data_IF_407436548682
#
_entry.id   IF_407436548682
#
_cell.length_a   1.000
_cell.length_b   1.000
_cell.length_c   1.000
_cell.angle_alpha   90.00
_cell.angle_beta   90.00
_cell.angle_gamma   90.00
#
_symmetry.space_group_name_H-M   'P 1'
#
loop_
_entity.id
_entity.type
_entity.pdbx_description
1 polymer ?
#
# COMPACT_ATOMS: atom_id res chain seq x y z
N UNK A 1 -4.46 25.99 24.44
CA UNK A 1 -5.64 25.98 22.96
C UNK A 1 -4.95 24.72 22.22
N UNK A 2 -6.05 24.17 22.03
CA UNK A 2 -5.93 22.34 21.30
C UNK A 2 -5.70 22.98 19.92
N UNK A 3 -4.30 22.42 19.86
CA UNK A 3 -3.80 22.35 18.06
C UNK A 3 -4.92 21.96 17.36
N UNK A 4 -4.88 22.60 16.66
CA UNK A 4 -5.19 22.11 15.11
C UNK A 4 -4.83 20.91 14.53
N UNK A 5 -5.48 19.75 14.97
CA UNK A 5 -4.74 18.63 14.08
C UNK A 5 -4.11 19.16 12.55
N UNK A 6 -2.68 19.12 12.90
CA UNK A 6 -1.87 19.69 11.88
C UNK A 6 -2.13 19.54 10.28
N UNK A 7 -2.12 20.10 9.19
CA UNK A 7 -3.10 19.91 7.99
C UNK A 7 -1.82 18.98 7.88
N UNK A 8 -2.68 17.68 7.47
CA UNK A 8 -2.35 16.25 6.98
C UNK A 8 -2.29 16.84 5.62
N UNK A 9 -0.57 17.00 4.98
CA UNK A 9 -0.09 17.45 3.88
C UNK A 9 0.01 16.33 3.31
N UNK A 10 -0.79 14.92 2.34
CA UNK A 10 0.26 13.84 1.45
C UNK A 10 1.40 14.42 0.41
N UNK A 11 1.70 13.53 0.42
CA UNK A 11 2.96 13.89 -0.93
C UNK A 11 2.94 12.94 -1.63
N UNK A 12 2.16 11.65 -1.49
CA UNK A 12 2.67 10.32 -2.32
C UNK A 12 1.37 9.46 -2.09
N UNK A 13 0.58 9.15 -3.27
CA UNK A 13 -0.50 8.37 -2.45
C UNK A 13 -0.73 6.79 -3.96
N UNK A 14 -1.14 5.90 -3.38
CA UNK A 14 -1.10 4.29 -3.92
C UNK A 14 -2.59 4.39 -4.55
N UNK A 15 -2.85 4.50 -5.56
CA UNK A 15 -4.02 4.62 -6.03
C UNK A 15 -4.16 3.10 -6.66
N UNK A 16 -3.13 2.47 -6.97
CA UNK A 16 -3.00 1.15 -8.06
C UNK A 16 -3.67 -0.03 -6.93
N UNK A 17 -2.78 0.42 -5.39
CA UNK A 17 -3.08 -0.71 -4.54
C UNK A 17 -4.76 -0.27 -3.93
N UNK A 18 -5.18 0.50 -3.81
CA UNK A 18 -6.53 0.48 -3.43
C UNK A 18 -7.84 -0.01 -4.56
N UNK A 19 -6.73 -0.44 -5.72
CA UNK A 19 -7.59 -1.02 -6.66
C UNK A 19 -7.17 -2.56 -6.82
N UNK A 20 -6.27 -2.70 -6.67
CA UNK A 20 -5.57 -4.06 -6.57
C UNK A 20 -5.85 -4.72 -5.40
N UNK A 21 -5.52 -4.06 -4.42
CA UNK A 21 -6.27 -5.03 -2.90
C UNK A 21 -7.30 -4.58 -2.14
N UNK A 22 -8.03 -5.49 -1.56
CA UNK A 22 -9.24 -5.33 -0.40
C UNK A 22 -8.66 -5.07 1.01
N UNK A 23 -8.78 -3.26 1.32
CA UNK A 23 -8.34 -3.09 2.67
C UNK A 23 -9.44 -3.00 3.66
N UNK A 24 -8.43 -4.01 5.35
CA UNK A 24 -9.27 -4.51 5.73
C UNK A 24 -9.42 -3.78 7.02
N UNK A 25 -7.91 -3.29 6.80
CA UNK A 25 -7.54 -2.27 8.64
C UNK A 25 -6.23 -1.66 7.84
N UNK A 26 -6.56 -0.25 8.49
CA UNK A 26 -5.62 0.97 8.35
C UNK A 26 -5.01 1.40 9.43
N UNK A 27 -3.55 1.90 9.44
CA UNK A 27 -2.62 2.20 11.04
C UNK A 27 -1.82 3.03 9.97
N UNK A 28 -1.47 4.33 10.76
CA UNK A 28 -0.57 5.37 10.88
C UNK A 28 0.63 4.97 11.54
N UNK A 29 1.61 4.83 10.42
CA UNK A 29 3.25 4.93 10.97
C UNK A 29 4.22 5.91 10.79
N UNK A 30 4.80 5.97 11.67
CA UNK A 30 5.80 6.79 11.39
C UNK A 30 6.95 6.76 10.67
N UNK A 31 7.90 7.20 9.86
CA UNK A 31 8.80 6.99 8.65
C UNK A 31 10.37 7.46 9.58
N UNK A 32 11.18 6.40 9.52
CA UNK A 32 12.50 6.89 10.06
C UNK A 32 13.26 7.09 8.51
N UNK A 33 13.95 8.81 8.33
CA UNK A 33 13.98 8.69 6.91
C UNK A 33 15.22 9.66 7.63
N UNK A 34 16.04 9.42 6.15
CA UNK A 34 17.43 10.20 6.23
C UNK A 34 17.05 11.80 6.04
N UNK A 35 17.74 13.31 6.01
CA UNK A 35 17.11 14.27 5.88
C UNK A 35 17.11 15.08 4.42
N UNK A 36 18.04 14.25 3.46
CA UNK A 36 17.98 14.02 2.31
C UNK A 36 16.03 13.75 1.66
N UNK A 37 16.11 11.92 2.08
CA UNK A 37 14.76 11.82 1.89
C UNK A 37 13.35 12.68 2.29
N UNK A 38 13.58 13.46 3.35
CA UNK A 38 12.68 14.18 3.86
C UNK A 38 12.74 15.55 2.84
N UNK A 39 13.40 16.30 2.45
CA UNK A 39 13.97 16.97 1.32
C UNK A 39 13.03 16.47 0.28
N UNK A 40 13.30 15.26 -0.68
CA UNK A 40 12.71 14.61 -1.46
C UNK A 40 10.81 14.85 -1.45
N UNK A 41 10.82 13.95 -0.34
CA UNK A 41 9.27 14.13 0.22
C UNK A 41 8.34 15.52 0.16
N UNK A 42 9.37 16.33 1.07
CA UNK A 42 8.57 17.42 0.90
C UNK A 42 8.57 18.53 -0.97
N UNK A 43 9.23 17.69 -1.54
CA UNK A 43 8.95 18.09 -3.03
C UNK A 43 8.12 17.57 -3.85
N UNK A 44 7.54 16.62 -3.20
CA UNK A 44 6.94 15.70 -3.48
C UNK A 44 6.89 14.42 -4.81
N UNK A 45 8.08 14.22 -4.29
CA UNK A 45 9.19 12.77 -4.81
C UNK A 45 8.66 11.98 -4.26
N UNK A 46 7.88 11.14 -4.54
CA UNK A 46 8.16 9.10 -3.78
C UNK A 46 6.92 8.84 -5.03
N UNK A 47 7.31 7.41 -4.77
CA UNK A 47 6.36 6.81 -5.08
C UNK A 47 6.91 5.41 -4.76
N UNK A 48 5.19 5.00 -4.48
CA UNK A 48 4.91 4.12 -3.43
C UNK A 48 4.28 2.43 -4.63
N UNK A 49 4.29 2.55 -5.11
CA UNK A 49 3.55 1.37 -6.12
C UNK A 49 4.35 0.28 -6.13
N UNK A 50 5.29 -0.28 -6.33
CA UNK A 50 6.15 -1.37 -5.54
C UNK A 50 6.19 -1.68 -4.49
N UNK A 51 6.11 -0.59 -3.21
CA UNK A 51 6.21 -0.66 -1.90
C UNK A 51 5.19 -1.52 -0.79
N UNK A 52 5.90 -2.17 0.19
CA UNK A 52 5.20 -2.70 0.69
C UNK A 52 5.82 -2.95 2.08
N UNK A 53 4.97 -3.33 3.07
CA UNK A 53 5.68 -3.59 4.46
C UNK A 53 5.73 -4.66 4.77
N UNK A 54 6.34 -4.91 6.09
CA UNK A 54 6.90 -6.23 6.85
C UNK A 54 6.86 -6.14 8.36
N UNK A 55 6.80 -7.06 8.87
CA UNK A 55 7.13 -7.13 10.23
C UNK A 55 8.81 -8.32 10.27
N UNK A 56 9.76 -7.62 10.96
CA UNK A 56 10.93 -8.24 11.31
C UNK A 56 11.39 -8.08 12.56
N UNK A 57 12.25 -9.08 13.59
CA UNK A 57 12.59 -8.86 14.94
C UNK A 57 11.54 -8.13 15.81
N UNK A 58 10.35 -7.87 15.67
CA UNK A 58 9.66 -7.29 15.88
C UNK A 58 9.23 -6.05 15.88
N UNK A 59 9.61 -5.31 14.97
CA UNK A 59 9.79 -4.23 14.16
C UNK A 59 8.59 -4.04 12.48
N UNK A 60 8.01 -2.55 12.44
CA UNK A 60 7.89 -2.58 11.34
C UNK A 60 8.84 -1.98 10.38
N UNK A 61 8.64 -2.58 9.06
CA UNK A 61 9.55 -1.93 7.67
C UNK A 61 9.28 -2.23 6.53
N UNK A 62 9.54 -0.82 5.73
CA UNK A 62 8.41 -0.27 4.95
C UNK A 62 9.98 -1.09 3.44
N UNK A 63 9.75 -1.43 2.32
CA UNK A 63 10.42 -1.79 1.15
C UNK A 63 9.98 -1.23 -0.13
N UNK A 64 11.10 -1.26 -0.99
CA UNK A 64 10.89 -1.20 -2.51
C UNK A 64 9.77 0.57 -2.34
N UNK A 65 9.76 1.26 -1.59
CA UNK A 65 9.06 2.61 -1.66
C UNK A 65 10.59 3.38 -2.21
N UNK A 66 10.18 3.87 -2.97
CA UNK A 66 11.11 4.75 -4.21
C UNK A 66 10.70 6.28 -3.44
N UNK A 67 12.08 6.69 -2.87
CA UNK A 67 12.35 8.28 -2.36
C UNK A 67 13.60 8.68 -3.32
N UNK A 68 13.64 9.69 -3.82
CA UNK A 68 15.32 9.61 -4.64
C UNK A 68 15.67 10.88 -3.66
N UNK A 69 17.02 10.84 -4.00
CA UNK A 69 17.92 11.66 -3.00
C UNK A 69 17.72 12.80 -3.60
N UNK A 70 17.97 14.36 -2.57
CA UNK A 70 17.36 15.31 -3.12
C UNK A 70 19.10 16.23 -4.29
N UNK A 71 19.71 15.40 -3.69
CA UNK A 71 21.22 16.18 -4.06
C UNK A 71 21.71 15.74 -5.69
N UNK A 72 21.31 16.62 -6.58
CA UNK A 72 21.52 16.28 -7.86
C UNK A 72 23.06 16.77 -7.81
N UNK A 73 23.79 15.44 -8.66
CA UNK A 73 25.05 14.81 -8.46
C UNK A 73 25.70 14.51 -7.46
N UNK A 74 25.32 14.00 -6.25
CA UNK A 74 25.52 12.66 -5.14
C UNK A 74 25.83 11.73 -5.99
N UNK A 75 27.65 11.13 -6.25
CA UNK A 75 27.67 9.91 -6.62
C UNK A 75 27.35 8.62 -5.56
N UNK A 76 27.04 9.50 -4.57
CA UNK A 76 26.40 8.19 -3.40
C UNK A 76 24.52 7.91 -3.76
N UNK A 77 25.48 6.80 -4.13
CA UNK A 77 23.90 6.33 -4.76
C UNK A 77 23.15 5.09 -3.42
N UNK A 78 22.88 6.17 -2.67
CA UNK A 78 21.98 5.29 -1.45
C UNK A 78 20.86 4.94 -2.50
N UNK A 79 20.29 3.30 -1.94
CA UNK A 79 19.29 2.56 -2.53
C UNK A 79 18.27 3.73 -2.37
N UNK A 80 17.30 4.10 -3.43
CA UNK A 80 16.61 5.17 -3.35
C UNK A 80 15.32 4.13 -3.05
N UNK A 81 15.44 2.72 -3.24
CA UNK A 81 14.42 1.95 -2.42
C UNK A 81 14.58 1.01 -1.53
N UNK A 82 15.80 1.98 -0.57
CA UNK A 82 16.03 0.89 0.63
C UNK A 82 15.01 0.58 1.76
N UNK A 83 14.77 -0.25 2.51
CA UNK A 83 14.41 -0.69 3.52
C UNK A 83 14.26 0.35 4.54
N UNK A 84 13.27 0.83 5.40
CA UNK A 84 13.37 1.91 6.26
C UNK A 84 12.59 1.43 7.18
N UNK A 85 12.54 1.79 8.32
CA UNK A 85 12.01 1.44 9.67
C UNK A 85 10.66 2.57 9.69
N UNK A 86 9.36 1.80 10.41
CA UNK A 86 8.24 2.18 10.60
C UNK A 86 8.25 2.37 11.86
N UNK A 87 7.47 3.17 12.68
CA UNK A 87 7.52 3.60 14.19
C UNK A 87 5.98 3.16 13.63
N UNK A 88 5.50 2.30 15.00
CA UNK A 88 3.95 1.84 15.43
C UNK A 88 4.18 0.87 16.74
N UNK A 89 2.94 1.38 17.37
CA UNK A 89 2.94 1.30 18.95
C UNK A 89 2.91 -0.72 18.65
N UNK A 90 3.55 -1.45 19.76
CA UNK A 90 4.17 -2.89 20.01
C UNK A 90 2.67 -3.55 19.86
N UNK A 91 1.86 -2.85 20.37
CA UNK A 91 0.16 -3.05 20.13
C UNK A 91 -0.33 -3.65 18.82
N UNK A 92 -0.06 -2.71 17.74
CA UNK A 92 -0.15 -2.68 16.41
C UNK A 92 0.40 -3.50 15.69
N UNK A 93 1.84 -3.45 15.86
CA UNK A 93 2.35 -4.71 15.42
C UNK A 93 2.42 -5.79 15.60
N UNK A 94 2.13 -6.70 16.64
CA UNK A 94 1.77 -7.57 17.06
C UNK A 94 0.02 -7.59 16.25
N UNK A 95 -0.91 -6.95 16.13
CA UNK A 95 -1.89 -6.76 15.73
C UNK A 95 -1.28 -7.74 13.77
N UNK A 96 -0.74 -6.42 13.21
CA UNK A 96 -0.45 -6.81 12.18
C UNK A 96 0.19 -7.94 11.60
N UNK A 97 1.19 -8.05 12.82
CA UNK A 97 1.90 -9.21 12.88
C UNK A 97 1.04 -10.70 12.32
N UNK A 98 -0.45 -10.72 13.50
CA UNK A 98 -1.17 -12.06 13.80
C UNK A 98 -1.82 -12.45 12.46
N UNK A 99 -2.01 -10.46 11.89
CA UNK A 99 -3.24 -10.78 10.84
C UNK A 99 -2.19 -11.66 9.66
N UNK A 100 -1.14 -11.04 9.18
CA UNK A 100 -0.67 -11.76 8.52
C UNK A 100 -0.06 -13.23 8.43
N UNK A 101 0.07 -13.54 9.53
CA UNK A 101 0.70 -14.89 10.03
C UNK A 101 -1.24 -15.96 9.58
N UNK A 102 -1.97 -15.41 9.74
CA UNK A 102 -3.29 -15.85 9.05
C UNK A 102 -3.09 -16.36 8.05
N UNK A 103 -2.42 -15.69 7.11
CA UNK A 103 -2.33 -15.91 5.49
C UNK A 103 -3.01 -14.67 4.97
N UNK A 104 -2.61 -14.72 3.52
CA UNK A 104 -3.39 -14.25 2.25
C UNK A 104 -3.61 -12.69 2.75
N UNK A 105 -3.22 -11.76 3.41
CA UNK A 105 -2.83 -10.74 4.25
C UNK A 105 -1.27 -10.22 3.64
N UNK A 106 -1.10 -8.71 3.09
CA UNK A 106 0.03 -8.37 3.48
C UNK A 106 -0.30 -6.49 3.55
N UNK A 107 1.19 -6.31 3.87
CA UNK A 107 1.16 -4.68 4.43
C UNK A 107 1.65 -3.85 3.21
N UNK A 108 0.38 -3.12 2.72
CA UNK A 108 0.66 -2.21 1.90
C UNK A 108 0.60 -0.66 2.18
N UNK A 109 2.05 0.13 1.41
CA UNK A 109 1.46 1.34 1.85
C UNK A 109 0.80 2.39 0.95
N UNK A 110 -0.56 3.26 1.45
CA UNK A 110 -0.98 3.61 0.55
C UNK A 110 -1.17 5.67 0.42
N UNK A 111 -0.47 5.72 1.41
CA UNK A 111 0.04 7.24 1.46
C UNK A 111 0.94 7.64 2.22
N UNK A 112 1.97 8.54 1.55
CA UNK A 112 2.58 9.26 2.59
C UNK A 112 2.62 10.77 2.94
N UNK A 113 2.50 11.35 3.80
CA UNK A 113 1.48 12.50 4.31
C UNK A 113 3.00 13.25 5.39
N UNK A 114 2.74 14.40 5.62
CA UNK A 114 3.08 15.06 6.60
C UNK A 114 2.32 15.63 7.88
N UNK A 115 2.28 15.09 8.34
CA UNK A 115 1.49 15.46 10.11
C UNK A 115 2.43 16.11 10.92
N UNK A 116 1.92 17.42 11.18
CA UNK A 116 2.66 18.53 12.16
C UNK A 116 4.42 18.09 12.47
N UNK A 117 4.43 18.23 10.79
CA UNK A 117 6.10 18.25 10.01
C UNK A 117 7.06 17.23 10.52
N UNK A 118 6.27 16.03 10.78
CA UNK A 118 6.48 14.35 10.50
C UNK A 118 6.10 13.69 9.62
N UNK A 119 7.24 12.67 8.74
CA UNK A 119 6.66 11.87 7.74
C UNK A 119 5.68 10.78 8.49
N UNK A 120 4.91 10.40 7.88
CA UNK A 120 4.10 9.78 8.29
C UNK A 120 3.73 8.83 7.09
N UNK A 121 3.48 7.60 7.27
CA UNK A 121 2.94 6.45 5.92
C UNK A 121 1.78 6.32 6.61
N UNK A 122 0.07 5.76 5.82
CA UNK A 122 -0.88 4.69 6.26
C UNK A 122 -0.59 3.92 5.59
N UNK A 123 -0.57 2.90 6.30
CA UNK A 123 -0.81 1.48 5.97
C UNK A 123 -1.81 0.75 5.71
N UNK A 124 -2.27 -0.30 5.36
CA UNK A 124 -3.31 -1.12 5.06
C UNK A 124 -2.78 -2.70 5.30
N UNK A 125 -3.71 -3.23 5.98
CA UNK A 125 -3.67 -4.71 5.97
C UNK A 125 -4.57 -4.74 4.96
N UNK A 126 -4.10 -5.51 3.71
CA UNK A 126 -5.20 -5.95 2.77
C UNK A 126 -4.79 -7.32 2.13
N UNK A 127 -5.92 -7.29 1.72
CA UNK A 127 -6.04 -9.31 0.60
C UNK A 127 -5.46 -8.79 -0.57
N UNK A 128 -4.66 -9.05 -1.62
CA UNK A 128 -4.65 -9.68 -2.46
C UNK A 128 -5.74 -9.98 -3.73
N UNK A 129 -6.41 -8.50 -4.37
CA UNK A 129 -7.36 -9.17 -5.23
C UNK A 129 -6.91 -10.17 -6.75
N UNK A 130 -5.56 -9.99 -6.85
CA UNK A 130 -4.52 -10.86 -7.87
C UNK A 130 -4.67 -11.92 -7.71
N UNK A 131 -4.90 -13.04 -7.08
CA UNK A 131 -4.83 -14.41 -7.08
C UNK A 131 -6.31 -14.59 -7.25
N UNK A 132 -6.79 -14.77 -5.66
CA UNK A 132 -8.00 -15.06 -5.84
C UNK A 132 -9.21 -14.09 -6.45
N UNK A 133 -9.47 -13.24 -6.48
CA UNK A 133 -10.34 -12.20 -6.56
C UNK A 133 -10.27 -11.67 -8.63
N UNK A 134 -9.06 -11.82 -8.95
CA UNK A 134 -9.03 -12.08 -10.42
C UNK A 134 -9.59 -13.24 -10.54
N UNK A 135 -8.95 -14.26 -10.53
CA UNK A 135 -9.78 -15.73 -10.88
C UNK A 135 -11.62 -15.54 -10.81
N UNK A 136 -11.72 -15.21 -9.32
CA UNK A 136 -13.28 -15.02 -9.20
C UNK A 136 -14.38 -14.55 -10.52
N UNK A 137 -13.97 -13.22 -10.75
CA UNK A 137 -13.79 -12.09 -11.66
C UNK A 137 -13.99 -12.52 -12.92
N UNK A 138 -12.73 -13.51 -13.33
CA UNK A 138 -13.12 -14.15 -14.08
C UNK A 138 -13.60 -15.40 -14.74
N UNK A 139 -14.19 -16.15 -13.57
CA UNK A 139 -14.91 -16.94 -13.28
C UNK A 139 -16.20 -16.34 -13.55
N UNK A 140 -16.48 -15.32 -13.00
CA UNK A 140 -17.86 -14.69 -12.89
C UNK A 140 -18.39 -14.90 -14.31
N UNK A 141 -17.45 -13.48 -15.11
CA UNK A 141 -17.44 -13.14 -15.99
C UNK A 141 -17.84 -14.13 -17.16
N UNK A 142 -17.02 -15.70 -16.91
CA UNK A 142 -16.94 -16.93 -17.68
C UNK A 142 -18.28 -17.57 -17.66
N UNK A 143 -18.53 -17.73 -16.40
CA UNK A 143 -20.04 -18.16 -16.05
C UNK A 143 -21.01 -17.27 -16.41
N UNK A 144 -20.80 -16.07 -16.57
CA UNK A 144 -21.44 -14.96 -16.81
C UNK A 144 -22.04 -15.32 -18.26
N UNK A 145 -21.16 -15.52 -19.25
CA UNK A 145 -20.87 -16.05 -20.77
C UNK A 145 -21.42 -17.43 -21.38
N UNK A 146 -21.41 -17.90 -20.41
CA UNK A 146 -22.01 -19.14 -21.05
C UNK A 146 -23.55 -19.56 -20.23
N UNK A 147 -24.03 -18.94 -19.15
CA UNK A 147 -25.02 -18.28 -19.27
C UNK A 147 -25.75 -17.65 -20.29
N UNK A 148 -25.37 -16.26 -20.99
CA UNK A 148 -26.04 -15.92 -21.92
C UNK A 148 -25.95 -16.49 -23.18
N UNK A 149 -24.72 -17.09 -23.25
CA UNK A 149 -24.94 -18.42 -24.85
C UNK A 149 -25.70 -19.40 -24.14
N UNK A 150 -26.18 -19.86 -23.44
CA UNK A 150 -27.29 -20.99 -22.95
C UNK A 150 -28.27 -20.27 -23.68
N UNK A 151 -28.63 -18.87 -22.70
CA UNK A 151 -30.25 -18.71 -23.09
C UNK A 151 -30.43 -17.99 -24.86
N UNK A 152 -29.27 -17.75 -25.23
CA UNK A 152 -29.18 -17.58 -26.67
C UNK A 152 -29.34 -18.91 -27.36
N UNK A 153 -29.50 -19.92 -27.27
CA UNK A 153 -29.28 -21.08 -28.33
C UNK A 153 -30.93 -21.68 -27.50
N UNK A 154 -31.21 -21.61 -26.59
CA UNK A 154 -32.89 -21.86 -25.98
C UNK A 154 -33.78 -21.20 -27.13
N UNK A 155 -33.51 -19.71 -27.24
CA UNK A 155 -34.17 -18.71 -27.34
C UNK A 155 -34.19 -19.24 -29.59
N UNK A 156 -32.82 -19.56 -29.81
CA UNK A 156 -32.86 -19.88 -31.48
C UNK A 156 -33.74 -21.58 -31.69
N UNK A 157 -33.83 -22.48 -30.26
CA UNK A 157 -34.37 -23.48 -30.85
C UNK A 157 -35.59 -23.09 -30.49
N UNK A 158 -35.99 -22.34 -30.37
CA UNK A 158 -37.83 -22.19 -29.59
C UNK A 158 -38.41 -21.29 -31.08
N UNK A 159 -37.65 -20.69 -31.60
CA UNK A 159 -38.08 -19.99 -33.15
C UNK A 159 -38.39 -21.14 -34.48
#
# INVERSE_FOLDING_TARGET
MPRERGEKKVVASNRKARHDYTIEDTYEAGLVLTGTEVKSLRAGRASLVDGYGFIEGGEAWLDAVHIPEFNQGSWNNHPVRRKRKMLLHKAQILKIHNKIKEGGYTLVPLSIYFNDGNAKVELAVAKGKREYDKRQALRERQDKREADRAIATRKNLNE
#
